data_IF_544849723236
#
_entry.id   IF_544849723236
#
_cell.length_a   1.000
_cell.length_b   1.000
_cell.length_c   1.000
_cell.angle_alpha   90.00
_cell.angle_beta   90.00
_cell.angle_gamma   90.00
#
_symmetry.space_group_name_H-M   'P 1'
#
loop_
_entity.id
_entity.type
_entity.pdbx_description
1 polymer ?
#
# COMPACT_ATOMS: atom_id res chain seq x y z
N UNK A 1 -31.99 28.12 -26.95
CA UNK A 1 -31.25 28.71 -26.11
C UNK A 1 -31.02 28.09 -24.90
N UNK A 2 -30.34 27.46 -24.38
CA UNK A 2 -29.29 26.77 -23.12
C UNK A 2 -28.25 25.96 -23.31
N UNK A 3 -27.20 25.64 -23.60
CA UNK A 3 -26.41 24.85 -23.23
C UNK A 3 -25.44 24.85 -22.36
N UNK A 4 -25.69 23.91 -21.81
CA UNK A 4 -25.25 23.53 -20.53
C UNK A 4 -23.31 22.76 -20.53
N UNK A 5 -22.56 23.76 -20.43
CA UNK A 5 -21.61 23.56 -20.51
C UNK A 5 -20.82 22.16 -19.70
N UNK A 6 -20.60 21.13 -19.94
CA UNK A 6 -19.95 20.50 -19.21
C UNK A 6 -18.68 20.64 -19.00
N UNK A 7 -18.51 20.96 -17.75
CA UNK A 7 -16.74 21.18 -17.36
C UNK A 7 -16.25 20.14 -17.35
N UNK A 8 -15.02 19.87 -18.33
CA UNK A 8 -14.30 18.76 -18.17
C UNK A 8 -13.02 18.93 -17.08
N UNK A 9 -13.51 18.12 -16.16
CA UNK A 9 -12.71 17.54 -15.00
C UNK A 9 -11.21 16.93 -15.69
N UNK A 10 -10.10 17.38 -16.65
CA UNK A 10 -8.64 17.26 -16.79
C UNK A 10 -8.66 16.28 -15.36
N UNK A 11 -8.28 15.13 -16.31
CA UNK A 11 -7.50 13.92 -15.35
C UNK A 11 -6.06 13.94 -15.54
N UNK A 12 -5.82 14.65 -15.63
CA UNK A 12 -4.21 14.73 -15.58
C UNK A 12 -3.10 14.84 -15.01
N UNK A 13 -4.22 14.39 -13.32
CA UNK A 13 -3.03 14.35 -11.88
C UNK A 13 -2.96 13.03 -11.63
N UNK A 14 -3.61 12.12 -12.24
CA UNK A 14 -3.21 10.73 -11.63
C UNK A 14 -1.49 9.75 -11.31
N UNK A 15 -0.86 10.37 -12.41
CA UNK A 15 -0.09 9.38 -13.05
C UNK A 15 1.46 9.79 -12.53
N UNK A 16 1.41 10.96 -11.72
CA UNK A 16 2.50 11.77 -10.88
C UNK A 16 3.80 10.95 -9.75
N UNK A 17 3.14 9.74 -9.48
CA UNK A 17 3.54 9.65 -8.05
C UNK A 17 4.55 8.85 -7.88
N UNK A 18 5.06 8.41 -8.98
CA UNK A 18 6.55 8.45 -9.29
C UNK A 18 7.83 8.44 -9.61
N UNK A 19 7.67 10.12 -9.50
CA UNK A 19 8.26 11.13 -9.74
C UNK A 19 8.70 12.23 -8.59
N UNK A 20 8.84 11.75 -7.59
CA UNK A 20 9.31 12.56 -6.35
C UNK A 20 10.52 12.24 -6.12
N UNK A 21 11.54 13.22 -6.06
CA UNK A 21 13.05 13.15 -5.89
C UNK A 21 13.10 13.08 -4.09
N UNK A 22 13.72 12.07 -3.28
CA UNK A 22 14.13 12.16 -1.99
C UNK A 22 15.21 12.78 -1.94
N UNK A 23 15.03 13.87 -0.99
CA UNK A 23 16.16 14.31 -0.14
C UNK A 23 16.36 13.33 0.87
N UNK A 24 17.40 13.04 1.25
CA UNK A 24 17.50 12.60 2.38
C UNK A 24 17.33 12.97 3.54
N UNK A 25 16.48 13.00 4.33
CA UNK A 25 15.73 13.84 5.72
C UNK A 25 16.59 12.77 6.79
N UNK A 26 17.52 12.58 7.32
CA UNK A 26 17.91 11.98 8.25
C UNK A 26 16.79 12.06 9.43
N UNK A 27 16.54 11.24 9.74
CA UNK A 27 15.43 11.35 11.12
C UNK A 27 16.68 11.34 12.01
N UNK A 28 17.31 11.66 12.96
CA UNK A 28 17.38 11.78 14.47
C UNK A 28 16.23 11.82 15.38
N UNK A 29 16.64 10.48 15.60
CA UNK A 29 15.93 9.89 16.91
C UNK A 29 15.98 10.71 18.32
N UNK A 30 14.63 11.61 18.78
CA UNK A 30 14.22 11.79 19.72
C UNK A 30 14.39 10.80 20.55
N UNK A 31 15.12 10.93 22.14
CA UNK A 31 14.91 10.13 23.53
C UNK A 31 13.38 9.98 24.25
N UNK A 32 12.85 9.11 23.87
CA UNK A 32 11.52 9.13 24.80
C UNK A 32 12.04 8.88 26.41
N UNK A 33 11.54 9.60 27.18
CA UNK A 33 11.64 9.68 28.64
C UNK A 33 10.91 8.30 29.00
N UNK A 34 11.78 7.04 29.46
CA UNK A 34 11.20 5.90 29.87
C UNK A 34 10.67 6.03 31.69
N UNK A 35 9.38 6.56 31.89
CA UNK A 35 9.19 6.39 33.92
C UNK A 35 9.21 4.97 34.10
N UNK A 36 10.73 4.57 34.53
CA UNK A 36 10.53 3.45 35.63
C UNK A 36 9.99 3.39 36.59
N UNK A 37 8.90 1.94 36.73
CA UNK A 37 8.31 1.77 38.02
C UNK A 37 9.37 0.60 38.64
N UNK A 38 9.74 1.07 39.66
CA UNK A 38 10.81 0.05 40.77
C UNK A 38 10.44 -0.74 41.47
N UNK A 39 10.36 -1.93 41.29
CA UNK A 39 10.06 -2.89 42.68
C UNK A 39 11.57 -2.72 43.46
N UNK A 40 11.14 -2.46 44.53
CA UNK A 40 12.05 -2.88 45.86
C UNK A 40 12.98 -3.74 46.15
N UNK A 41 13.62 -4.17 45.48
CA UNK A 41 14.81 -5.09 46.36
C UNK A 41 16.21 -4.69 47.37
N UNK A 42 16.25 -5.65 48.28
CA UNK A 42 17.31 -4.72 49.38
C UNK A 42 18.57 -5.06 49.20
N UNK A 43 19.36 -5.00 49.49
CA UNK A 43 20.54 -4.69 49.84
C UNK A 43 21.79 -5.68 48.63
N UNK A 44 22.66 -5.23 48.28
CA UNK A 44 24.25 -5.59 48.57
C UNK A 44 25.52 -4.38 48.69
N UNK A 45 26.62 -4.44 48.85
CA UNK A 45 27.42 -2.93 48.12
C UNK A 45 28.34 -4.04 47.76
N UNK A 46 28.56 -3.16 46.30
CA UNK A 46 29.76 -4.15 45.31
C UNK A 46 30.66 -3.00 44.78
N UNK A 47 32.09 -2.68 44.89
CA UNK A 47 32.56 -1.83 44.64
C UNK A 47 32.60 -1.20 43.19
N UNK A 48 33.00 -0.08 42.82
CA UNK A 48 32.77 0.89 41.52
C UNK A 48 34.43 0.61 41.37
N UNK A 49 34.76 0.32 39.55
CA UNK A 49 36.00 0.73 39.16
C UNK A 49 35.26 1.62 37.73
N UNK A 50 35.26 2.45 37.39
CA UNK A 50 35.08 3.29 36.81
C UNK A 50 36.35 3.71 35.63
N UNK A 51 36.19 3.16 34.75
CA UNK A 51 37.61 3.68 33.55
C UNK A 51 36.87 4.76 32.56
N UNK A 52 37.73 5.33 32.64
CA UNK A 52 37.63 7.08 31.37
C UNK A 52 37.42 6.87 30.23
N UNK A 53 36.69 6.73 29.58
CA UNK A 53 36.63 6.74 27.92
C UNK A 53 36.86 7.84 27.07
N UNK A 54 37.89 7.76 26.59
CA UNK A 54 38.57 9.52 25.79
C UNK A 54 37.90 9.42 24.71
N UNK A 55 36.71 10.19 24.21
CA UNK A 55 36.77 10.42 23.12
C UNK A 55 37.55 11.66 21.90
N UNK A 56 37.60 11.05 20.89
CA UNK A 56 38.26 12.41 20.01
C UNK A 56 37.16 13.50 19.55
N UNK A 57 38.04 14.20 18.82
CA UNK A 57 37.87 15.50 18.41
C UNK A 57 36.87 15.47 17.21
N UNK A 58 35.83 16.30 17.32
CA UNK A 58 35.08 16.17 16.04
C UNK A 58 35.38 17.35 15.26
N UNK A 59 36.03 16.88 13.79
CA UNK A 59 36.22 17.88 13.00
C UNK A 59 35.00 18.25 11.93
N UNK A 60 34.71 20.02 12.13
CA UNK A 60 33.51 19.86 11.36
C UNK A 60 34.22 20.35 9.74
N UNK A 61 33.78 19.65 8.89
CA UNK A 61 34.22 19.98 7.13
C UNK A 61 32.95 21.74 7.07
N UNK A 62 34.07 22.83 6.53
CA UNK A 62 33.53 23.36 6.08
C UNK A 62 32.41 23.81 5.10
N UNK A 63 31.76 24.94 5.38
CA UNK A 63 30.73 25.68 4.63
C UNK A 63 31.06 25.91 2.54
N UNK A 64 30.33 24.94 1.83
CA UNK A 64 31.10 25.48 0.68
C UNK A 64 29.56 26.45 0.27
N UNK A 65 30.06 27.28 0.07
CA UNK A 65 28.77 28.07 -0.65
C UNK A 65 29.19 28.45 -2.58
N UNK A 66 28.23 27.68 -2.93
CA UNK A 66 28.19 27.50 -4.28
C UNK A 66 26.63 27.87 -4.84
N UNK A 67 26.35 29.26 -5.31
CA UNK A 67 25.07 29.49 -5.54
C UNK A 67 25.79 29.82 -7.42
N UNK A 68 25.32 28.64 -8.20
CA UNK A 68 24.55 29.41 -9.84
C UNK A 68 23.69 28.92 -10.55
N UNK A 69 22.91 29.91 -10.34
CA UNK A 69 21.65 30.62 -11.05
C UNK A 69 21.57 29.41 -12.66
N UNK A 70 20.55 28.75 -12.78
CA UNK A 70 20.73 28.38 -13.86
C UNK A 70 20.38 29.61 -15.07
N UNK A 71 20.68 29.88 -16.27
CA UNK A 71 20.18 30.44 -17.00
C UNK A 71 18.50 30.05 -18.10
N UNK A 72 17.68 31.07 -17.89
CA UNK A 72 16.64 30.71 -18.72
C UNK A 72 17.30 30.93 -20.37
N UNK A 73 17.38 29.65 -21.14
CA UNK A 73 17.29 30.02 -22.67
C UNK A 73 16.51 28.25 -23.18
N UNK A 74 15.27 28.83 -24.02
CA UNK A 74 14.47 27.68 -25.16
C UNK A 74 14.71 26.69 -24.74
N UNK A 75 12.61 26.73 -24.09
CA UNK A 75 11.75 25.89 -24.92
C UNK A 75 11.83 25.45 -26.38
N UNK A 76 11.77 25.40 -26.82
CA UNK A 76 11.46 25.59 -28.64
C UNK A 76 10.20 24.38 -28.76
N UNK A 77 9.40 25.16 -29.24
CA UNK A 77 7.78 24.76 -29.47
C UNK A 77 8.20 23.19 -30.39
N UNK A 78 7.61 21.89 -29.96
CA UNK A 78 7.47 21.27 -30.40
C UNK A 78 6.05 20.45 -30.43
N UNK A 79 5.39 20.79 -31.49
CA UNK A 79 3.61 20.29 -31.89
C UNK A 79 3.81 19.34 -32.02
N UNK A 80 2.81 18.72 -32.03
CA UNK A 80 1.66 17.96 -32.26
C UNK A 80 2.21 16.13 -32.47
N UNK A 81 1.72 15.37 -31.22
CA UNK A 81 1.57 14.13 -31.37
C UNK A 81 0.33 13.62 -31.06
N UNK A 82 -0.87 13.65 -31.82
CA UNK A 82 -2.21 13.36 -31.29
C UNK A 82 -2.41 12.15 -31.05
N UNK A 83 -2.30 11.71 -29.72
CA UNK A 83 -2.45 10.85 -29.07
C UNK A 83 -3.86 10.02 -28.84
N UNK A 84 -4.71 9.27 -29.14
CA UNK A 84 -5.87 8.11 -29.43
C UNK A 84 -5.44 7.82 -27.74
N UNK A 85 -5.58 8.25 -26.58
CA UNK A 85 -5.80 7.35 -25.17
C UNK A 85 -7.02 7.90 -24.63
N UNK A 86 -8.25 7.90 -25.01
CA UNK A 86 -9.33 7.85 -24.42
C UNK A 86 -10.22 6.58 -24.66
N UNK A 87 -10.48 5.00 -23.91
CA UNK A 87 -10.57 4.12 -24.04
C UNK A 87 -10.69 3.06 -23.33
N UNK A 88 -9.40 2.89 -22.71
CA UNK A 88 -9.32 1.91 -21.45
C UNK A 88 -9.86 2.32 -19.52
N UNK A 89 -10.86 3.06 -19.66
CA UNK A 89 -11.23 3.52 -18.10
C UNK A 89 -13.01 3.01 -17.68
N UNK A 90 -13.70 2.30 -18.51
CA UNK A 90 -14.80 2.30 -18.62
C UNK A 90 -15.31 0.63 -19.02
N UNK A 91 -14.40 0.01 -19.16
CA UNK A 91 -15.14 -1.20 -19.59
C UNK A 91 -14.68 -2.40 -18.41
N UNK A 92 -13.77 -2.10 -17.43
CA UNK A 92 -13.16 -3.41 -16.80
C UNK A 92 -14.55 -3.00 -15.45
N UNK A 93 -15.70 -2.40 -15.50
CA UNK A 93 -16.28 -1.99 -14.29
C UNK A 93 -16.97 -3.20 -14.76
N UNK A 94 -17.89 -3.16 -16.16
CA UNK A 94 -18.49 -4.50 -16.55
C UNK A 94 -17.95 -5.41 -16.46
N UNK A 95 -17.03 -5.90 -16.74
CA UNK A 95 -16.33 -7.17 -16.86
C UNK A 95 -16.10 -7.63 -15.58
N UNK A 96 -16.35 -6.51 -14.72
CA UNK A 96 -15.69 -7.38 -13.20
C UNK A 96 -17.18 -7.56 -12.27
N UNK A 97 -18.34 -7.27 -12.39
CA UNK A 97 -19.75 -7.17 -12.10
C UNK A 97 -19.97 -8.87 -12.58
N UNK A 98 -19.47 -9.56 -13.84
CA UNK A 98 -19.86 -10.39 -14.48
C UNK A 98 -18.62 -11.57 -14.13
N UNK A 99 -17.79 -11.64 -13.20
CA UNK A 99 -16.84 -12.40 -13.41
C UNK A 99 -16.92 -12.91 -11.54
N UNK A 100 -17.81 -12.53 -10.86
CA UNK A 100 -18.21 -12.40 -9.36
C UNK A 100 -19.19 -14.03 -9.60
N UNK A 101 -19.78 -14.00 -10.05
CA UNK A 101 -20.99 -15.68 -10.44
C UNK A 101 -20.54 -16.74 -10.37
N UNK A 102 -19.60 -17.15 -10.58
CA UNK A 102 -19.19 -18.47 -11.60
C UNK A 102 -18.06 -19.45 -10.07
N UNK A 103 -18.72 -18.95 -8.77
CA UNK A 103 -17.67 -19.86 -7.66
C UNK A 103 -19.08 -20.12 -6.92
N UNK A 104 -20.28 -20.43 -7.61
CA UNK A 104 -21.05 -20.80 -6.07
C UNK A 104 -22.32 -21.21 -6.74
N UNK A 105 -21.68 -22.51 -7.47
CA UNK A 105 -22.20 -23.94 -7.86
C UNK A 105 -22.33 -24.93 -7.35
N UNK A 106 -23.06 -24.93 -5.86
CA UNK A 106 -22.62 -26.49 -5.10
C UNK A 106 -24.43 -25.96 -4.86
N UNK A 107 -25.03 -26.92 -5.09
CA UNK A 107 -26.37 -27.24 -4.97
C UNK A 107 -26.70 -27.25 -3.25
N UNK A 108 -27.23 -26.77 -2.90
CA UNK A 108 -28.65 -27.34 -2.05
C UNK A 108 -29.78 -26.42 -1.75
N UNK A 109 -31.01 -26.91 -2.02
CA UNK A 109 -32.54 -26.30 -2.14
C UNK A 109 -32.60 -25.83 -0.35
N UNK A 110 -33.03 -24.67 0.09
CA UNK A 110 -33.61 -24.28 0.83
C UNK A 110 -33.76 -23.01 1.05
N UNK A 111 -34.69 -22.26 0.94
CA UNK A 111 -35.38 -20.58 0.43
C UNK A 111 -35.05 -20.22 2.01
N UNK A 112 -33.77 -19.26 2.26
CA UNK A 112 -33.82 -18.25 3.13
C UNK A 112 -32.89 -17.10 2.62
N UNK A 113 -33.49 -16.39 1.62
CA UNK A 113 -33.52 -15.22 0.80
C UNK A 113 -33.32 -14.25 1.90
N UNK A 114 -32.54 -13.37 2.51
CA UNK A 114 -32.74 -11.85 2.73
C UNK A 114 -31.37 -11.13 3.57
N UNK A 115 -30.41 -12.36 3.63
CA UNK A 115 -29.29 -11.50 5.00
C UNK A 115 -28.46 -12.36 4.25
N UNK A 116 -27.45 -12.02 3.86
CA UNK A 116 -26.17 -12.16 3.19
C UNK A 116 -25.13 -11.10 4.29
N UNK A 117 -24.59 -12.20 5.03
CA UNK A 117 -23.82 -11.04 5.75
C UNK A 117 -23.06 -10.10 5.60
N UNK A 118 -23.30 -8.92 5.72
CA UNK A 118 -22.43 -7.82 5.43
C UNK A 118 -20.71 -8.29 5.49
N UNK A 119 -20.61 -7.99 4.14
CA UNK A 119 -18.97 -8.28 4.00
C UNK A 119 -18.02 -8.12 4.82
N UNK A 120 -16.92 -9.11 5.30
CA UNK A 120 -16.37 -8.38 6.22
C UNK A 120 -14.46 -9.25 5.29
N UNK A 121 -14.04 -7.75 4.58
CA UNK A 121 -12.81 -8.43 3.75
C UNK A 121 -11.46 -9.03 5.16
N UNK A 122 -11.45 -8.69 6.29
CA UNK A 122 -10.68 -8.72 6.69
C UNK A 122 -11.22 -10.23 7.63
N UNK A 123 -12.24 -10.48 7.68
CA UNK A 123 -12.76 -11.46 8.05
C UNK A 123 -12.38 -12.79 7.69
N UNK A 124 -12.51 -12.87 5.93
CA UNK A 124 -12.59 -13.41 4.50
C UNK A 124 -10.72 -13.57 4.67
N UNK A 125 -9.92 -12.74 4.67
CA UNK A 125 -8.38 -12.77 4.36
C UNK A 125 -7.81 -14.01 5.35
N UNK A 126 -8.38 -13.52 6.92
CA UNK A 126 -7.66 -14.33 7.95
C UNK A 126 -8.25 -15.71 8.29
N UNK A 127 -9.84 -16.02 8.17
CA UNK A 127 -10.18 -17.48 7.39
C UNK A 127 -9.17 -18.47 6.17
N UNK A 128 -8.93 -17.74 5.31
CA UNK A 128 -7.96 -18.24 4.15
C UNK A 128 -6.86 -18.55 4.22
N UNK A 129 -6.09 -17.25 4.94
CA UNK A 129 -4.96 -17.57 5.22
C UNK A 129 -4.95 -18.71 6.35
N UNK A 130 -5.32 -18.91 7.22
CA UNK A 130 -5.19 -19.21 8.84
C UNK A 130 -5.87 -20.89 7.84
N UNK A 131 -6.48 -20.93 7.04
CA UNK A 131 -6.45 -22.72 6.35
C UNK A 131 -5.65 -22.94 5.76
N UNK A 132 -4.92 -22.27 4.76
CA UNK A 132 -3.94 -22.53 4.10
C UNK A 132 -2.52 -22.72 5.32
N UNK A 133 -2.51 -22.10 6.14
CA UNK A 133 -1.15 -22.32 7.33
C UNK A 133 -1.53 -23.67 8.04
N UNK A 134 -2.62 -24.41 8.20
CA UNK A 134 -2.68 -25.49 9.04
C UNK A 134 -2.34 -26.92 8.13
N UNK A 135 -1.47 -26.52 6.73
CA UNK A 135 -1.00 -27.65 6.39
C UNK A 135 -0.25 -27.96 5.84
N UNK A 136 0.54 -26.96 6.01
CA UNK A 136 2.18 -26.14 5.10
C UNK A 136 2.64 -25.46 6.17
N UNK A 137 4.29 -25.30 7.07
CA UNK A 137 4.48 -24.55 7.30
C UNK A 137 5.09 -23.10 6.31
N UNK A 138 4.80 -23.41 5.41
CA UNK A 138 5.06 -22.00 4.30
C UNK A 138 3.45 -21.53 3.96
N UNK A 139 3.25 -20.53 3.35
CA UNK A 139 1.95 -19.37 3.67
C UNK A 139 2.52 -19.62 1.78
N UNK A 140 0.56 -19.93 1.39
CA UNK A 140 0.52 -20.49 -0.24
C UNK A 140 0.31 -18.93 -0.94
N UNK A 141 0.64 -18.71 -1.60
CA UNK A 141 1.62 -17.13 -2.22
C UNK A 141 0.57 -17.18 -3.46
N UNK A 142 -0.18 -18.37 -4.20
CA UNK A 142 -1.32 -18.14 -5.00
C UNK A 142 -2.65 -17.90 -4.41
N UNK A 143 -2.63 -18.46 -3.13
CA UNK A 143 -3.83 -17.74 -2.13
C UNK A 143 -3.84 -16.47 -2.07
N UNK A 144 -2.60 -16.42 -1.72
CA UNK A 144 -2.03 -14.74 -0.91
C UNK A 144 -2.31 -13.43 -2.28
N UNK A 145 -1.69 -13.81 -3.30
CA UNK A 145 -2.16 -13.22 -4.92
C UNK A 145 -3.52 -13.32 -5.25
N UNK A 146 -4.15 -14.23 -5.18
CA UNK A 146 -6.01 -13.99 -5.05
C UNK A 146 -6.57 -13.49 -4.24
N UNK A 147 -6.38 -13.33 -2.77
CA UNK A 147 -6.66 -12.29 -1.94
C UNK A 147 -6.57 -11.02 -2.23
N UNK A 148 -5.28 -10.62 -2.63
CA UNK A 148 -4.54 -9.51 -3.17
C UNK A 148 -5.63 -8.89 -4.29
N UNK A 149 -5.89 -9.83 -5.38
CA UNK A 149 -6.84 -9.72 -6.49
C UNK A 149 -8.10 -9.09 -6.32
N UNK A 150 -8.52 -9.32 -5.05
CA UNK A 150 -10.32 -9.59 -4.53
C UNK A 150 -10.54 -7.81 -3.76
N UNK A 151 -9.20 -7.33 -3.51
CA UNK A 151 -9.15 -6.33 -2.96
C UNK A 151 -9.94 -4.94 -3.13
N UNK A 152 -9.55 -4.67 -4.53
CA UNK A 152 -10.30 -3.71 -4.95
C UNK A 152 -12.13 -4.03 -4.97
N UNK A 153 -12.36 -5.57 -5.57
CA UNK A 153 -13.84 -5.43 -5.35
C UNK A 153 -14.56 -5.27 -3.86
N UNK A 154 -13.59 -5.81 -2.69
CA UNK A 154 -13.88 -6.10 -1.94
C UNK A 154 -14.21 -4.65 -1.03
N UNK A 155 -13.11 -3.54 -1.90
CA UNK A 155 -12.83 -2.46 -1.51
C UNK A 155 -14.85 -1.70 -1.44
N UNK A 156 -14.92 -1.80 -2.85
CA UNK A 156 -16.59 -1.24 -3.14
C UNK A 156 -18.22 -2.01 -2.24
N UNK A 157 -17.70 -3.73 -2.38
CA UNK A 157 -18.33 -4.05 -1.30
C UNK A 157 -18.86 -3.84 -0.19
N UNK A 158 -17.52 -3.60 0.61
CA UNK A 158 -17.79 -3.66 2.14
C UNK A 158 -18.20 -2.02 2.49
N UNK A 159 -18.31 -0.94 1.21
CA UNK A 159 -18.15 0.34 1.54
C UNK A 159 -19.85 0.57 1.23
N UNK A 160 -20.37 -0.36 0.40
CA UNK A 160 -21.52 -0.21 0.10
C UNK A 160 -22.56 -1.07 0.84
N UNK A 161 -22.23 -1.92 1.33
CA UNK A 161 -22.96 -2.99 2.31
C UNK A 161 -22.64 -2.72 3.53
N UNK A 162 -21.68 -2.03 4.00
CA UNK A 162 -21.46 -1.85 5.24
C UNK A 162 -20.99 -0.38 5.70
N UNK A 163 -21.55 0.64 5.34
CA UNK A 163 -20.93 1.93 5.31
C UNK A 163 -20.35 2.59 6.45
N UNK A 164 -20.56 1.97 7.90
CA UNK A 164 -20.38 2.54 8.92
C UNK A 164 -18.71 1.46 9.12
N UNK A 165 -18.64 0.19 9.17
CA UNK A 165 -17.55 -0.32 9.43
C UNK A 165 -16.87 -1.24 8.21
N UNK A 166 -17.09 -0.77 6.96
CA UNK A 166 -17.00 -1.68 5.76
C UNK A 166 -15.89 -1.34 5.36
N UNK A 167 -15.09 -0.13 5.69
CA UNK A 167 -14.06 0.56 5.08
C UNK A 167 -13.03 0.42 5.89
N UNK A 168 -13.15 0.15 7.11
CA UNK A 168 -12.28 -0.34 8.51
C UNK A 168 -11.89 -1.83 8.06
N UNK A 169 -12.80 -2.35 8.06
CA UNK A 169 -12.72 -4.31 7.83
C UNK A 169 -11.82 -4.37 6.79
N UNK A 170 -12.28 -3.45 5.54
CA UNK A 170 -11.22 -3.38 4.16
C UNK A 170 -9.92 -3.17 4.34
N UNK A 171 -9.93 -1.90 5.02
CA UNK A 171 -8.69 -1.32 5.63
C UNK A 171 -7.61 -2.86 6.37
N UNK A 172 -8.25 -3.24 7.38
CA UNK A 172 -7.59 -4.21 7.89
C UNK A 172 -7.25 -5.54 7.47
N UNK A 173 -7.96 -6.03 6.71
CA UNK A 173 -8.17 -6.75 5.66
C UNK A 173 -6.71 -6.62 5.29
N UNK A 174 -6.79 -5.68 3.96
CA UNK A 174 -5.77 -5.20 2.69
C UNK A 174 -4.15 -5.11 4.22
N UNK A 175 -4.19 -3.88 5.22
CA UNK A 175 -3.23 -4.19 5.85
C UNK A 175 -2.37 -5.43 6.14
N UNK A 176 -3.28 -5.84 6.32
CA UNK A 176 -2.82 -7.60 6.74
C UNK A 176 -2.39 -8.75 5.92
N UNK A 177 -2.11 -8.35 4.80
CA UNK A 177 -1.90 -9.31 3.72
C UNK A 177 -0.58 -8.70 3.48
N UNK A 178 -0.30 -7.16 3.42
CA UNK A 178 1.08 -6.54 3.38
C UNK A 178 1.68 -7.00 4.63
N UNK A 179 1.26 -7.02 5.50
CA UNK A 179 2.11 -7.73 6.32
C UNK A 179 2.89 -9.16 6.74
N UNK A 180 1.85 -9.81 5.74
CA UNK A 180 2.45 -11.05 5.89
C UNK A 180 3.52 -10.80 4.12
N UNK A 181 2.71 -10.52 3.48
CA UNK A 181 4.19 -9.42 2.49
C UNK A 181 5.59 -9.29 3.19
N UNK A 182 5.49 -8.94 4.05
CA UNK A 182 6.91 -8.13 4.71
C UNK A 182 7.45 -9.05 5.42
N UNK A 183 6.33 -10.16 5.89
CA UNK A 183 7.04 -11.21 6.88
C UNK A 183 7.46 -12.63 6.32
N UNK A 184 7.14 -12.09 4.80
CA UNK A 184 7.81 -13.01 3.42
C UNK A 184 8.65 -12.74 2.61
N UNK A 185 9.11 -11.48 2.94
CA UNK A 185 10.16 -10.51 2.63
C UNK A 185 11.46 -11.16 3.60
N UNK A 186 11.14 -9.92 4.81
CA UNK A 186 12.43 -10.55 6.15
C UNK A 186 12.96 -12.08 6.15
N UNK A 187 11.72 -13.59 5.43
CA UNK A 187 12.13 -14.63 5.00
C UNK A 187 13.48 -15.12 3.96
N UNK A 188 13.12 -14.05 3.20
CA UNK A 188 13.57 -14.04 1.97
C UNK A 188 12.73 -15.46 1.35
N UNK A 189 11.40 -15.46 1.36
CA UNK A 189 10.61 -16.21 1.14
C UNK A 189 9.72 -15.59 -0.28
N UNK A 190 9.22 -14.49 -0.26
CA UNK A 190 8.50 -13.46 -0.94
C UNK A 190 8.63 -13.73 -2.48
N UNK A 191 7.66 -13.85 -3.73
CA UNK A 191 7.97 -14.19 -4.96
C UNK A 191 7.59 -12.84 -5.53
N UNK A 192 8.48 -12.62 -6.62
CA UNK A 192 8.11 -11.32 -7.76
C UNK A 192 6.90 -11.69 -7.72
N UNK A 193 5.97 -12.32 -8.31
CA UNK A 193 4.51 -12.38 -9.11
C UNK A 193 3.74 -11.42 -7.82
N UNK A 194 4.23 -12.20 -6.32
CA UNK A 194 3.29 -11.66 -4.97
C UNK A 194 3.34 -10.37 -5.27
N UNK A 195 4.74 -9.81 -5.42
CA UNK A 195 5.06 -8.13 -5.14
C UNK A 195 3.93 -7.54 -6.66
N UNK A 196 4.32 -8.31 -7.69
CA UNK A 196 3.34 -7.93 -9.05
C UNK A 196 1.78 -7.49 -8.71
N UNK A 197 1.25 -8.83 -7.86
CA UNK A 197 -0.17 -8.74 -7.86
C UNK A 197 -0.29 -7.24 -7.02
N UNK A 198 -0.23 -7.37 -6.00
CA UNK A 198 0.16 -6.41 -4.73
C UNK A 198 0.10 -5.09 -5.16
N UNK A 199 1.34 -4.64 -6.13
CA UNK A 199 1.63 -3.12 -6.73
C UNK A 199 0.00 -3.46 -8.05
N UNK A 200 -0.27 -4.07 -8.64
CA UNK A 200 -1.19 -3.79 -9.24
C UNK A 200 -2.56 -3.60 -8.04
N UNK A 201 -3.02 -4.75 -7.28
CA UNK A 201 -4.40 -4.34 -6.37
C UNK A 201 -4.15 -2.95 -5.83
N UNK A 202 -3.13 -2.38 -5.36
CA UNK A 202 -2.60 -0.88 -5.19
C UNK A 202 -3.16 0.11 -6.10
N UNK A 203 -2.60 -0.06 -7.26
CA UNK A 203 -3.42 0.84 -8.25
C UNK A 203 -4.80 0.56 -8.93
N UNK A 204 -5.55 -0.30 -8.75
CA UNK A 204 -6.97 -0.87 -8.93
C UNK A 204 -7.35 -0.30 -7.45
N UNK A 205 -6.78 -0.29 -6.19
CA UNK A 205 -7.77 0.32 -5.27
C UNK A 205 -7.88 1.79 -5.11
N UNK A 206 -6.79 2.73 -5.61
CA UNK A 206 -6.29 3.96 -5.73
C UNK A 206 -7.23 4.41 -7.32
N UNK A 207 -7.78 3.72 -7.94
CA UNK A 207 -8.31 4.31 -8.60
C UNK A 207 -9.99 4.10 -8.50
N UNK A 208 -10.18 2.87 -7.33
CA UNK A 208 -11.65 2.73 -6.98
C UNK A 208 -11.97 3.85 -5.92
N UNK A 209 -10.87 3.94 -4.89
CA UNK A 209 -11.25 4.96 -4.09
C UNK A 209 -11.13 6.61 -4.36
N UNK A 210 -10.56 6.59 -5.32
CA UNK A 210 -10.81 8.15 -6.05
C UNK A 210 -11.86 8.13 -7.38
N UNK A 211 -12.44 7.50 -7.31
CA UNK A 211 -14.26 7.44 -8.09
C UNK A 211 -15.19 7.41 -7.25
N UNK A 212 -15.51 7.87 -5.96
CA UNK A 212 -16.11 7.67 -4.66
C UNK A 212 -15.74 8.85 -3.91
N UNK A 213 -16.84 9.91 -3.80
CA UNK A 213 -16.40 11.10 -2.66
C UNK A 213 -16.05 10.70 -1.19
N UNK A 214 -17.06 9.95 -1.07
CA UNK A 214 -17.09 9.31 0.73
C UNK A 214 -16.26 8.38 0.96
N UNK A 215 -15.25 7.71 -0.01
CA UNK A 215 -13.95 6.86 0.17
C UNK A 215 -12.40 7.75 -0.07
N UNK A 216 -12.35 8.97 0.53
CA UNK A 216 -11.32 9.84 0.96
C UNK A 216 -10.36 8.66 2.17
N UNK A 217 -10.98 8.77 2.95
CA UNK A 217 -10.16 7.68 4.02
C UNK A 217 -9.46 6.57 3.49
N UNK A 218 -10.10 5.65 1.73
CA UNK A 218 -9.45 4.75 1.47
C UNK A 218 -8.59 5.28 0.79
N UNK A 219 -8.30 6.08 0.34
CA UNK A 219 -7.21 6.91 -0.42
C UNK A 219 -5.88 6.70 0.26
N UNK A 220 -5.85 7.36 1.45
CA UNK A 220 -4.83 7.44 2.33
C UNK A 220 -4.73 5.75 3.01
N UNK A 221 -5.65 5.09 2.89
CA UNK A 221 -5.26 3.46 3.83
C UNK A 221 -4.28 2.86 2.69
N UNK A 222 -4.59 3.39 1.15
CA UNK A 222 -3.69 3.15 0.11
C UNK A 222 -2.86 3.68 0.04
N UNK A 223 -2.18 4.73 0.41
CA UNK A 223 -1.32 5.54 0.01
C UNK A 223 -0.22 4.97 1.29
N UNK A 224 -1.08 4.31 2.52
CA UNK A 224 -0.04 4.17 3.82
C UNK A 224 0.28 2.57 3.51
N UNK A 225 -0.47 2.02 2.27
CA UNK A 225 -0.14 0.25 2.44
C UNK A 225 0.82 0.19 0.87
N UNK A 226 0.82 1.61 -0.03
CA UNK A 226 1.84 1.71 -0.82
C UNK A 226 3.05 2.15 -0.28
N UNK A 227 3.29 2.87 0.44
CA UNK A 227 4.75 3.18 1.20
C UNK A 227 5.09 2.07 1.79
N UNK A 228 4.49 1.33 2.51
CA UNK A 228 5.31 -0.40 3.02
C UNK A 228 5.30 -0.62 1.84
N UNK A 229 4.58 -1.07 1.14
CA UNK A 229 5.54 -1.75 -0.19
C UNK A 229 6.52 -1.33 -1.21
N UNK A 230 6.50 -0.38 -1.49
CA UNK A 230 8.02 0.65 -1.64
C UNK A 230 9.15 0.30 -0.72
N UNK A 231 8.81 0.22 0.99
CA UNK A 231 10.14 -0.43 1.49
C UNK A 231 10.43 -1.45 1.05
N UNK A 232 9.48 -2.74 0.33
CA UNK A 232 10.08 -3.95 -0.15
C UNK A 232 11.51 -4.15 -1.57
N UNK A 233 10.50 -2.57 -2.19
CA UNK A 233 11.43 -2.72 -3.71
C UNK A 233 13.04 -2.43 -3.13
N UNK A 234 13.54 -2.80 -4.47
CA UNK A 234 15.15 -2.42 -4.46
C UNK A 234 15.28 -1.49 -4.25
N UNK A 235 17.08 -0.70 -4.40
CA UNK A 235 17.12 0.83 -4.30
C UNK A 235 16.75 1.68 -5.46
N UNK A 236 16.33 1.14 -6.80
CA UNK A 236 15.90 1.79 -7.69
C UNK A 236 14.29 2.38 -7.45
N UNK A 237 13.55 1.71 -6.52
CA UNK A 237 12.14 1.18 -6.41
C UNK A 237 11.56 0.90 -7.73
N UNK A 238 11.50 0.27 -8.67
CA UNK A 238 11.17 0.11 -9.62
C UNK A 238 11.06 -1.35 -9.48
N UNK A 239 12.45 -2.75 -9.11
CA UNK A 239 12.72 -3.93 -9.17
C UNK A 239 12.45 -4.49 -7.83
N UNK A 240 12.41 -5.96 -7.72
CA UNK A 240 11.92 -6.36 -6.76
C UNK A 240 12.84 -7.91 -6.69
N UNK A 241 14.42 -8.09 -5.87
CA UNK A 241 15.39 -9.05 -6.69
C UNK A 241 16.23 -9.16 -7.91
N UNK A 242 15.74 -7.80 -8.41
CA UNK A 242 16.09 -7.75 -9.59
C UNK A 242 15.52 -7.46 -10.79
N UNK A 243 14.24 -8.42 -10.26
CA UNK A 243 13.13 -8.71 -11.55
C UNK A 243 12.28 -7.11 -11.53
N UNK A 244 11.70 -7.01 -13.00
CA UNK A 244 11.14 -5.70 -12.93
C UNK A 244 9.79 -5.75 -12.15
N UNK A 245 9.65 -4.74 -11.43
CA UNK A 245 7.61 -4.76 -10.79
C UNK A 245 6.97 -3.93 -11.76
N UNK A 246 5.87 -4.46 -11.12
CA UNK A 246 4.35 -3.71 -11.90
C UNK A 246 4.23 -2.13 -11.89
N UNK A 247 4.44 -1.38 -12.59
CA UNK A 247 4.57 0.02 -12.66
C UNK A 247 2.76 0.58 -13.66
N UNK A 248 1.85 0.92 -12.80
CA UNK A 248 0.79 1.29 -13.35
C UNK A 248 0.80 2.58 -14.95
#
# INVERSE_FOLDING_TARGET
MRNLGKKDMSSRQAYGWMRTTTPCARYASSPRSLTHVTPRMAGLPGKASALPVTLPPIEQPACFSGSKAPSESEISERSDSHSDRAGYGEHWASAMAERTQDLTSGSSSGSSSLNSPPSDYAAFVLHTLSRTARGSSAIDQRVLRRCLGLSSSYLVTDTTMNPERGLLSWRSGFSQLIDVLVALHARGELELETVNEASKACSECWTVAGAWREMEGGRESVKGVAARLKGLLDENGKTYGGGRVYVP
#
